data_IF_884260104323
#
_entry.id   IF_884260104323
#
_cell.length_a   1.000
_cell.length_b   1.000
_cell.length_c   1.000
_cell.angle_alpha   90.00
_cell.angle_beta   90.00
_cell.angle_gamma   90.00
#
_symmetry.space_group_name_H-M   'P 1'
#
loop_
_entity.id
_entity.type
_entity.pdbx_description
1 polymer ?
#
# COMPACT_ATOMS: atom_id res chain seq x y z
N UNK A 1 -15.38 2.88 -9.38
CA UNK A 1 -14.96 3.29 -10.51
C UNK A 1 -13.24 3.10 -11.04
N UNK A 2 -12.66 2.49 -11.57
CA UNK A 2 -11.40 2.24 -11.48
C UNK A 2 -10.71 2.99 -12.26
N UNK A 3 -10.02 3.74 -11.54
CA UNK A 3 -9.12 5.55 -11.35
C UNK A 3 -8.28 5.01 -13.00
N UNK A 4 -8.05 5.43 -14.03
CA UNK A 4 -7.33 5.55 -15.03
C UNK A 4 -5.47 5.15 -14.63
N UNK A 5 -5.26 4.44 -14.76
CA UNK A 5 -3.51 4.33 -14.34
C UNK A 5 -2.56 5.53 -15.15
N UNK A 6 -2.16 6.51 -14.52
CA UNK A 6 -1.14 7.16 -14.96
C UNK A 6 -0.03 6.38 -15.59
N UNK A 7 -0.03 6.85 -17.53
CA UNK A 7 0.94 6.25 -17.94
C UNK A 7 2.54 5.97 -17.36
N UNK A 8 3.38 7.02 -16.44
CA UNK A 8 4.41 6.44 -15.34
C UNK A 8 4.43 5.60 -14.96
N UNK A 9 2.99 5.69 -13.61
CA UNK A 9 2.83 4.32 -13.16
C UNK A 9 2.37 2.83 -13.48
N UNK A 10 2.00 3.32 -15.07
CA UNK A 10 1.77 1.85 -15.39
C UNK A 10 2.77 1.48 -15.78
N UNK A 11 3.47 2.04 -16.65
CA UNK A 11 5.29 1.57 -16.85
C UNK A 11 5.66 0.88 -15.67
N UNK A 12 5.38 1.34 -14.37
CA UNK A 12 6.54 0.62 -13.37
C UNK A 12 5.71 -0.34 -13.03
N UNK A 13 4.35 -1.11 -12.99
CA UNK A 13 3.91 -2.04 -13.04
C UNK A 13 3.90 -2.86 -14.18
N UNK A 14 4.63 -2.40 -15.27
CA UNK A 14 4.46 -3.32 -16.71
C UNK A 14 5.96 -4.11 -16.19
N UNK A 15 6.92 -3.12 -15.15
CA UNK A 15 8.15 -3.65 -15.08
C UNK A 15 8.20 -5.05 -14.24
N UNK A 16 7.09 -5.25 -13.75
CA UNK A 16 7.14 -6.36 -12.51
C UNK A 16 7.04 -7.77 -13.79
N UNK A 17 7.18 -8.76 -12.70
CA UNK A 17 6.91 -9.96 -13.32
C UNK A 17 5.47 -10.20 -13.08
N UNK A 18 4.76 -11.20 -13.95
CA UNK A 18 3.12 -10.77 -14.32
C UNK A 18 2.56 -11.56 -12.93
N UNK A 19 2.82 -12.38 -12.62
CA UNK A 19 2.26 -12.84 -10.75
C UNK A 19 2.10 -11.67 -10.06
N UNK A 20 3.21 -10.53 -9.74
CA UNK A 20 3.94 -9.55 -9.19
C UNK A 20 2.94 -8.46 -9.36
N UNK A 21 2.82 -8.46 -11.03
CA UNK A 21 1.86 -7.50 -11.02
C UNK A 21 0.66 -7.65 -11.24
N UNK A 22 0.27 -8.74 -11.17
CA UNK A 22 -1.51 -9.04 -11.09
C UNK A 22 -2.00 -9.08 -9.86
N UNK A 23 -1.04 -9.00 -8.52
CA UNK A 23 -0.89 -9.48 -7.13
C UNK A 23 -1.40 -7.44 -6.76
N UNK A 24 -0.26 -6.71 -7.49
CA UNK A 24 -0.02 -5.57 -6.88
C UNK A 24 -1.19 -5.04 -7.60
N UNK A 25 -1.15 -4.71 -8.71
CA UNK A 25 -2.50 -4.16 -9.51
C UNK A 25 -4.16 -4.85 -8.49
N UNK A 26 -4.29 -5.53 -7.99
CA UNK A 26 -5.47 -6.30 -6.71
C UNK A 26 -5.23 -5.20 -5.49
N UNK A 27 -3.78 -4.98 -5.37
CA UNK A 27 -4.00 -3.93 -3.93
C UNK A 27 -3.51 -3.01 -4.05
N UNK A 28 -3.46 -1.94 -5.25
CA UNK A 28 -3.55 -1.29 -5.87
C UNK A 28 -5.49 -0.47 -5.52
N UNK A 29 -6.27 -1.55 -6.46
CA UNK A 29 -7.87 -1.57 -6.51
C UNK A 29 -8.03 -1.28 -4.72
N UNK A 30 -7.41 -2.97 -4.18
CA UNK A 30 -7.79 -2.34 -2.69
C UNK A 30 -7.59 -0.76 -2.11
N UNK A 31 -6.44 -0.52 -2.05
CA UNK A 31 -6.51 0.89 -1.78
C UNK A 31 -7.08 2.19 -2.43
N UNK A 32 -8.00 2.20 -3.63
CA UNK A 32 -8.99 3.16 -3.94
C UNK A 32 -10.04 2.84 -3.10
N UNK A 33 -10.16 0.83 -3.01
CA UNK A 33 -11.63 0.78 -2.49
C UNK A 33 -11.47 1.78 -0.87
N UNK A 34 -10.64 1.27 -0.30
CA UNK A 34 -10.20 1.80 1.27
C UNK A 34 -10.61 3.14 1.19
N UNK A 35 -9.88 4.31 0.52
CA UNK A 35 -10.06 5.23 0.41
C UNK A 35 -11.50 5.91 0.22
N UNK A 36 -12.06 5.30 -0.78
CA UNK A 36 -13.84 5.46 -1.13
C UNK A 36 -14.47 5.48 -0.15
N UNK A 37 -14.48 4.50 0.42
CA UNK A 37 -14.73 3.82 2.02
C UNK A 37 -14.89 4.91 2.70
N UNK A 38 -13.59 6.01 3.05
CA UNK A 38 -13.37 6.92 4.20
C UNK A 38 -13.31 8.05 3.54
N UNK A 39 -14.41 9.08 4.11
CA UNK A 39 -14.48 10.30 3.39
C UNK A 39 -13.89 11.49 4.19
N UNK A 40 -12.99 10.95 5.08
CA UNK A 40 -11.62 11.46 6.00
C UNK A 40 -10.38 11.32 4.98
N UNK A 41 -10.41 10.38 4.11
CA UNK A 41 -9.07 9.97 3.33
C UNK A 41 -8.99 11.02 2.01
N UNK A 42 -10.34 11.22 1.44
CA UNK A 42 -10.50 12.47 0.17
C UNK A 42 -9.86 11.83 -1.02
N UNK A 43 -9.61 12.22 -2.32
CA UNK A 43 -9.06 11.88 -3.25
C UNK A 43 -7.76 11.66 -3.03
N UNK A 44 -7.06 10.33 -3.48
CA UNK A 44 -5.93 9.81 -3.58
C UNK A 44 -4.74 10.36 -4.71
N UNK A 45 -4.12 10.77 -4.57
CA UNK A 45 -3.20 11.50 -5.53
C UNK A 45 -2.32 9.99 -5.95
N UNK A 46 -1.96 9.19 -7.20
CA UNK A 46 -1.36 8.50 -7.44
C UNK A 46 -0.10 8.93 -8.40
N UNK A 47 1.21 8.46 -8.01
CA UNK A 47 2.43 8.70 -8.37
C UNK A 47 3.47 7.64 -8.65
N UNK A 48 4.31 8.30 -8.58
CA UNK A 48 6.08 7.28 -8.14
C UNK A 48 6.74 7.84 -7.38
N UNK A 49 7.28 7.53 -6.31
CA UNK A 49 8.27 7.47 -5.55
C UNK A 49 9.73 6.58 -5.55
N UNK A 50 10.49 7.07 -6.08
CA UNK A 50 11.85 5.83 -5.93
C UNK A 50 11.00 5.56 -7.19
N UNK A 51 10.66 5.43 -8.14
CA UNK A 51 10.17 4.72 -9.44
C UNK A 51 9.19 3.97 -8.75
N UNK A 52 8.83 3.74 -7.83
CA UNK A 52 7.96 2.94 -7.11
C UNK A 52 6.65 3.44 -7.32
N UNK A 53 5.30 2.76 -7.70
CA UNK A 53 4.00 2.92 -7.41
C UNK A 53 3.85 3.98 -6.05
N UNK A 54 3.55 4.94 -5.62
CA UNK A 54 3.17 5.26 -4.45
C UNK A 54 1.39 6.48 -4.61
N UNK A 55 0.75 6.51 -3.31
CA UNK A 55 -0.70 6.74 -2.70
C UNK A 55 -0.27 8.04 -1.97
N UNK A 56 -0.85 9.03 -2.04
CA UNK A 56 -0.61 9.85 -0.95
C UNK A 56 -2.46 10.65 -0.92
N UNK A 57 -2.68 11.33 0.37
CA UNK A 57 -3.38 11.65 0.66
C UNK A 57 -3.61 13.73 0.65
N UNK A 58 -2.87 14.12 -1.01
CA UNK A 58 -2.22 15.36 -0.51
C UNK A 58 -3.27 16.65 -0.13
N UNK A 59 -4.30 16.26 -0.88
CA UNK A 59 -5.60 17.33 -0.76
C UNK A 59 -5.95 17.12 0.63
N UNK A 60 -6.35 16.05 1.40
CA UNK A 60 -7.19 16.06 2.68
C UNK A 60 -5.40 15.89 3.98
N UNK A 61 -4.39 15.40 3.52
CA UNK A 61 -3.28 15.02 4.22
C UNK A 61 -3.21 14.74 5.66
N UNK A 62 -4.63 13.86 5.47
CA UNK A 62 -4.87 12.75 6.38
C UNK A 62 -4.12 12.12 6.82
N UNK A 63 -3.16 11.45 5.89
CA UNK A 63 -2.48 9.87 6.02
C UNK A 63 -1.08 10.24 5.69
N UNK A 64 -0.55 8.85 5.77
CA UNK A 64 1.03 8.55 5.53
C UNK A 64 1.06 8.08 4.03
N UNK A 65 1.97 8.45 3.17
CA UNK A 65 2.37 7.88 2.24
C UNK A 65 2.59 6.35 2.11
N UNK A 66 1.58 5.56 1.33
CA UNK A 66 1.65 4.19 0.99
C UNK A 66 2.40 4.09 -0.14
N UNK A 67 3.82 3.44 -0.30
CA UNK A 67 4.17 2.70 -1.92
C UNK A 67 3.93 1.07 -1.95
N UNK A 68 4.16 0.75 -2.98
CA UNK A 68 4.36 -0.61 -3.51
C UNK A 68 5.62 -0.80 -3.98
N UNK A 69 6.13 -2.16 -4.27
CA UNK A 69 7.53 -2.42 -4.99
C UNK A 69 6.82 -4.31 -5.15
N UNK A 70 7.55 -4.66 -6.25
CA UNK A 70 7.96 -5.95 -5.80
C UNK A 70 9.69 -5.96 -6.21
N UNK A 71 10.19 -6.60 -5.36
CA UNK A 71 12.02 -6.70 -5.98
C UNK A 71 12.66 -7.82 -5.70
N UNK A 72 13.38 -8.28 -6.60
CA UNK A 72 14.23 -9.30 -7.09
C UNK A 72 14.91 -10.29 -5.93
N UNK A 73 15.34 -9.08 -4.66
CA UNK A 73 16.01 -9.77 -3.56
C UNK A 73 14.64 -10.53 -2.87
N UNK A 74 13.07 -10.64 -3.30
CA UNK A 74 12.66 -11.13 -2.78
C UNK A 74 10.89 -11.53 -3.77
N UNK A 75 11.35 -12.21 -4.65
CA UNK A 75 10.68 -12.84 -5.41
C UNK A 75 9.43 -12.90 -5.16
N UNK A 76 9.03 -14.13 -4.22
CA UNK A 76 8.03 -14.68 -4.01
C UNK A 76 6.81 -13.43 -3.25
N UNK A 77 7.48 -12.25 -3.04
CA UNK A 77 6.64 -11.53 -2.07
C UNK A 77 6.15 -9.91 -2.93
N UNK A 78 5.12 -9.37 -2.61
CA UNK A 78 4.79 -8.32 -3.08
C UNK A 78 4.93 -7.36 -1.78
N UNK A 79 5.19 -6.06 -1.89
CA UNK A 79 5.42 -5.33 -0.45
C UNK A 79 4.64 -3.80 -0.86
N UNK A 80 3.74 -3.74 0.74
CA UNK A 80 3.30 -1.91 0.77
C UNK A 80 4.38 -2.03 1.69
N UNK A 81 4.99 -0.31 1.71
CA UNK A 81 6.01 0.25 2.31
C UNK A 81 5.57 1.58 3.10
N UNK A 82 5.48 1.66 4.15
CA UNK A 82 5.27 2.80 4.91
C UNK A 82 6.42 4.16 5.30
N UNK A 83 5.80 4.88 5.70
CA UNK A 83 6.64 5.76 6.16
C UNK A 83 7.71 5.18 7.90
N UNK A 84 8.81 5.32 7.59
CA UNK A 84 9.77 4.29 8.79
C UNK A 84 9.62 5.26 10.54
N UNK A 85 9.39 6.67 10.04
CA UNK A 85 8.56 7.30 11.36
C UNK A 85 8.12 7.61 12.09
N UNK A 86 6.89 6.14 11.59
CA UNK A 86 5.63 6.06 12.09
C UNK A 86 5.39 4.91 12.46
N UNK A 87 4.38 5.07 13.92
CA UNK A 87 3.88 3.25 14.33
C UNK A 87 3.42 2.71 13.21
N UNK A 88 3.12 3.01 12.70
CA UNK A 88 2.50 2.53 11.87
C UNK A 88 2.98 0.82 11.63
N UNK A 89 3.66 0.46 10.75
CA UNK A 89 4.16 -1.24 11.01
C UNK A 89 4.24 -1.74 12.35
N UNK A 90 4.77 -1.48 12.94
CA UNK A 90 4.91 -1.93 14.22
C UNK A 90 3.20 -1.87 15.39
N UNK A 91 2.68 -1.46 15.11
CA UNK A 91 0.99 -1.31 15.50
C UNK A 91 0.58 -2.48 14.52
N UNK A 92 0.92 -2.60 13.07
CA UNK A 92 0.14 -3.66 12.18
C UNK A 92 0.46 -4.83 12.67
N UNK A 93 1.52 -5.00 13.33
CA UNK A 93 1.90 -6.14 13.61
C UNK A 93 1.55 -6.63 15.05
N UNK A 94 1.26 -5.99 15.83
CA UNK A 94 0.73 -6.00 16.60
C UNK A 94 -0.72 -6.60 16.49
N UNK A 95 -1.44 -5.94 15.82
CA UNK A 95 -2.60 -6.44 14.83
C UNK A 95 -2.92 -7.43 14.30
N UNK A 96 -2.11 -8.23 13.50
CA UNK A 96 -1.95 -8.75 12.62
C UNK A 96 -0.27 -9.32 12.67
N UNK A 97 -0.26 -10.25 13.39
CA UNK A 97 1.14 -11.14 13.81
C UNK A 97 1.34 -12.39 12.93
N UNK A 98 0.31 -12.57 12.51
CA UNK A 98 0.40 -14.24 12.12
C UNK A 98 -0.19 -14.22 9.84
N UNK A 99 -0.40 -12.65 9.95
CA UNK A 99 -1.05 -12.21 8.46
C UNK A 99 -0.46 -12.03 7.64
N UNK A 100 0.97 -11.43 7.97
CA UNK A 100 1.76 -10.83 7.43
C UNK A 100 3.60 -11.29 7.36
N UNK A 101 4.52 -10.92 6.81
CA UNK A 101 5.67 -11.22 6.94
C UNK A 101 6.15 -9.17 7.00
N UNK A 102 7.02 -9.18 8.19
CA UNK A 102 7.20 -7.69 8.45
C UNK A 102 8.64 -7.16 8.02
N UNK A 103 9.04 -6.57 7.23
CA UNK A 103 10.88 -5.89 7.40
C UNK A 103 10.84 -4.93 8.40
N UNK A 104 11.22 -5.03 9.47
CA UNK A 104 11.76 -3.92 10.25
C UNK A 104 10.38 -2.72 10.59
N UNK A 105 10.50 -1.38 10.64
CA UNK A 105 9.18 -0.89 10.68
C UNK A 105 8.79 -0.20 9.35
N UNK A 106 9.36 -0.45 8.45
CA UNK A 106 9.18 0.26 7.05
C UNK A 106 8.29 -0.58 5.97
N UNK A 107 7.83 -1.93 6.03
CA UNK A 107 7.00 -2.21 5.25
C UNK A 107 6.17 -3.81 5.63
N UNK A 108 4.96 -4.30 5.20
CA UNK A 108 4.58 -4.90 5.07
C UNK A 108 4.70 -6.28 3.65
N UNK A 109 4.75 -7.22 3.84
CA UNK A 109 4.78 -8.35 2.98
C UNK A 109 3.60 -9.57 2.94
N UNK A 110 3.38 -9.39 1.78
CA UNK A 110 2.84 -10.29 1.72
C UNK A 110 2.85 -12.01 0.39
N UNK A 111 2.75 -12.71 0.63
CA UNK A 111 2.68 -13.89 -0.49
C UNK A 111 2.31 -13.60 -1.94
N UNK A 112 3.46 -14.03 -3.41
CA UNK A 112 2.25 -13.80 -4.25
C UNK A 112 1.63 -15.35 -4.74
N UNK A 113 2.15 -15.67 -3.75
CA UNK A 113 1.51 -17.51 -4.38
C UNK A 113 0.30 -17.53 -3.33
N UNK A 114 -0.24 -16.52 -2.54
CA UNK A 114 -1.20 -17.14 -1.72
C UNK A 114 -2.10 -16.05 -1.84
N UNK A 115 -3.83 -16.58 -1.15
CA UNK A 115 -4.46 -15.48 -0.90
C UNK A 115 -4.53 -14.75 -0.46
N UNK A 116 -4.62 -13.11 -0.96
CA UNK A 116 -4.03 -11.89 0.07
C UNK A 116 -4.94 -11.75 1.18
N UNK A 117 -4.59 -11.61 2.46
CA UNK A 117 -5.44 -11.59 3.40
C UNK A 117 -6.14 -9.96 3.56
N UNK A 118 -6.93 -9.96 2.58
CA UNK A 118 -8.03 -8.67 1.80
C UNK A 118 -8.59 -7.78 3.36
N UNK A 119 -8.94 -8.17 4.39
CA UNK A 119 -9.46 -7.59 5.65
C UNK A 119 -8.02 -6.89 6.21
N UNK A 120 -7.28 -7.60 6.47
CA UNK A 120 -6.05 -7.23 7.44
C UNK A 120 -5.54 -6.27 6.54
N UNK A 121 -5.44 -5.88 4.84
CA UNK A 121 -4.62 -5.61 3.82
C UNK A 121 -5.71 -3.93 4.12
N UNK A 122 -6.21 -3.66 4.04
CA UNK A 122 -7.16 -3.20 4.16
C UNK A 122 -7.35 -2.44 4.97
N UNK A 123 -7.56 -2.66 6.59
CA UNK A 123 -7.25 -1.86 7.70
C UNK A 123 -5.99 -1.72 7.66
N UNK A 124 -5.05 -2.22 7.03
CA UNK A 124 -3.37 -1.15 7.42
C UNK A 124 -3.68 -0.64 6.31
N UNK A 125 -4.02 -0.28 5.29
CA UNK A 125 -4.57 0.61 3.99
C UNK A 125 -4.76 1.79 4.90
N UNK A 126 -6.24 1.58 5.55
CA UNK A 126 -6.85 2.62 6.11
C UNK A 126 -6.04 2.88 6.89
N UNK A 127 -5.35 2.66 7.96
CA UNK A 127 -4.87 2.90 8.94
C UNK A 127 -3.50 3.99 8.37
N UNK A 128 -3.04 3.96 7.63
CA UNK A 128 -1.81 4.27 7.34
C UNK A 128 -2.43 6.25 6.32
N UNK A 129 -3.67 5.53 6.02
CA UNK A 129 -4.20 6.78 5.11
C UNK A 129 -5.19 7.78 5.62
N UNK A 130 -5.03 7.56 7.22
CA UNK A 130 -5.66 8.39 8.31
C UNK A 130 -4.54 8.37 9.35
N UNK A 131 -3.46 8.17 9.19
CA UNK A 131 -2.34 8.46 10.53
C UNK A 131 -2.34 9.79 11.22
N UNK A 132 -2.46 10.85 10.18
CA UNK A 132 -2.28 12.09 11.20
C UNK A 132 -3.60 13.01 11.33
N UNK A 133 -4.72 11.77 11.19
CA UNK A 133 -6.07 12.41 11.83
C UNK A 133 -6.00 12.91 12.93
N UNK A 134 -5.38 12.36 13.62
CA UNK A 134 -5.47 13.06 15.42
C UNK A 134 -4.02 13.29 15.73
N UNK A 135 -3.49 13.88 14.93
CA UNK A 135 -2.21 14.72 15.11
C UNK A 135 -2.55 16.23 14.71
N UNK A 136 -4.16 16.33 15.14
CA UNK A 136 -4.35 17.90 15.23
C UNK A 136 -4.20 18.42 16.80
#
# INVERSE_FOLDING_TARGET
MILPLPACVKAAFDAFPELARYTLLNVRSLIFQTAAQNPAVGPLTETLKWGEPAYLTEETKSGSTIRMAWKPAKPDHGALFFNCKTTLVNTMREIYPDSFTYQGTRAVLFRLDQPLPNDALAHCIEMALTYHRNKR
#
